data_IF_383154137282
#
_entry.id   IF_383154137282
#
_cell.length_a   1.000
_cell.length_b   1.000
_cell.length_c   1.000
_cell.angle_alpha   90.00
_cell.angle_beta   90.00
_cell.angle_gamma   90.00
#
_symmetry.space_group_name_H-M   'P 1'
#
loop_
_entity.id
_entity.type
_entity.pdbx_description
1 polymer ?
#
# COMPACT_ATOMS: atom_id res chain seq x y z
N UNK A 1 -12.76 15.01 -33.86
CA UNK A 1 -11.81 14.09 -33.09
C UNK A 1 -11.42 15.34 -32.61
N UNK A 2 -10.28 15.77 -33.77
CA UNK A 2 -9.54 16.68 -33.64
C UNK A 2 -9.20 18.09 -32.86
N UNK A 3 -10.77 18.71 -33.01
CA UNK A 3 -10.65 19.78 -31.76
C UNK A 3 -11.20 19.78 -30.24
N UNK A 4 -11.10 18.46 -29.86
CA UNK A 4 -10.91 18.05 -28.60
C UNK A 4 -9.74 18.05 -28.21
N UNK A 5 -8.93 17.48 -28.71
CA UNK A 5 -7.46 17.00 -28.40
C UNK A 5 -6.90 18.13 -28.51
N UNK A 6 -7.08 19.35 -29.31
CA UNK A 6 -6.47 20.66 -28.82
C UNK A 6 -7.11 21.51 -27.73
N UNK A 7 -8.04 21.12 -26.97
CA UNK A 7 -8.52 22.01 -25.93
C UNK A 7 -7.81 20.85 -24.67
N UNK A 8 -7.88 19.93 -24.62
CA UNK A 8 -6.73 19.19 -23.78
C UNK A 8 -5.91 20.18 -23.68
N UNK A 9 -4.57 19.83 -25.27
CA UNK A 9 -3.33 20.25 -24.80
C UNK A 9 -3.61 21.94 -24.97
N UNK A 10 -4.63 22.40 -24.29
CA UNK A 10 -4.68 23.97 -24.17
C UNK A 10 -4.70 24.25 -23.20
N UNK A 11 -5.60 23.63 -22.19
CA UNK A 11 -5.79 23.55 -20.58
C UNK A 11 -4.68 22.77 -20.30
N UNK A 12 -4.37 21.85 -20.37
CA UNK A 12 -3.17 21.31 -19.67
C UNK A 12 -1.70 22.46 -19.99
N UNK A 13 -1.66 22.99 -21.02
CA UNK A 13 -0.49 24.07 -21.49
C UNK A 13 -0.73 25.36 -20.29
N UNK A 14 -1.93 25.48 -20.08
CA UNK A 14 -2.26 27.11 -18.91
C UNK A 14 -2.29 26.48 -17.64
N UNK A 15 -2.69 25.35 -17.39
CA UNK A 15 -2.21 24.51 -16.01
C UNK A 15 -0.70 25.06 -15.89
N UNK A 16 0.03 23.81 -16.26
CA UNK A 16 1.49 24.04 -16.15
C UNK A 16 2.14 25.59 -16.11
N UNK A 17 1.53 26.20 -17.23
CA UNK A 17 2.05 28.04 -16.75
C UNK A 17 2.00 28.50 -15.55
N UNK A 18 0.47 28.44 -14.93
CA UNK A 18 -0.30 28.53 -13.76
C UNK A 18 0.66 28.05 -12.54
N UNK A 19 1.25 26.85 -12.78
CA UNK A 19 2.06 25.73 -11.53
C UNK A 19 3.48 26.55 -11.25
N UNK A 20 4.09 26.64 -12.67
CA UNK A 20 5.68 27.65 -12.97
C UNK A 20 5.33 28.97 -11.96
N UNK A 21 4.31 29.60 -12.28
CA UNK A 21 4.59 30.83 -11.45
C UNK A 21 4.69 30.70 -9.98
N UNK A 22 4.55 29.95 -8.93
CA UNK A 22 4.37 29.18 -7.76
C UNK A 22 5.95 29.05 -7.44
N UNK A 23 6.14 30.44 -6.37
CA UNK A 23 7.55 29.95 -5.61
C UNK A 23 7.49 29.13 -4.67
N UNK A 24 7.75 27.61 -5.46
CA UNK A 24 7.66 26.99 -4.18
C UNK A 24 8.81 25.93 -4.36
N UNK A 25 9.86 25.38 -3.64
CA UNK A 25 11.49 24.74 -3.67
C UNK A 25 10.70 23.29 -4.32
N UNK A 26 11.24 23.18 -5.37
CA UNK A 26 10.91 21.46 -6.03
C UNK A 26 10.26 21.82 -6.69
N UNK A 27 9.00 22.45 -6.92
CA UNK A 27 7.96 22.30 -7.28
C UNK A 27 8.75 22.56 -9.28
N UNK A 28 9.50 23.46 -9.54
CA UNK A 28 10.19 23.03 -10.92
C UNK A 28 10.22 21.60 -11.14
N UNK A 29 10.30 20.85 -10.68
CA UNK A 29 11.13 19.39 -10.93
C UNK A 29 10.41 18.54 -11.19
N UNK A 30 9.23 19.34 -10.31
CA UNK A 30 7.96 18.11 -10.74
C UNK A 30 7.01 18.32 -12.23
N UNK A 31 7.10 19.54 -12.36
CA UNK A 31 6.77 20.29 -13.18
C UNK A 31 7.53 19.43 -14.80
N UNK A 32 8.85 19.34 -14.30
CA UNK A 32 9.86 19.19 -15.74
C UNK A 32 9.32 17.16 -15.77
N UNK A 33 9.15 16.82 -15.01
CA UNK A 33 8.94 14.98 -14.62
C UNK A 33 7.48 14.73 -15.18
N UNK A 34 6.38 15.98 -15.38
CA UNK A 34 4.98 15.92 -15.78
C UNK A 34 5.24 15.80 -17.28
N UNK A 35 6.43 17.52 -17.53
CA UNK A 35 6.21 17.14 -18.76
C UNK A 35 7.31 16.23 -19.97
N UNK A 36 7.84 15.52 -19.35
CA UNK A 36 8.47 14.15 -19.94
C UNK A 36 7.94 12.95 -19.35
N UNK A 37 6.57 13.14 -18.90
CA UNK A 37 6.50 11.57 -18.25
C UNK A 37 6.10 10.90 -19.67
N UNK A 38 5.90 11.12 -20.63
CA UNK A 38 5.79 9.89 -22.15
C UNK A 38 7.27 9.77 -22.49
N UNK A 39 7.98 10.40 -22.81
CA UNK A 39 9.29 10.14 -23.10
C UNK A 39 10.11 8.50 -22.90
N UNK A 40 9.48 8.32 -21.42
CA UNK A 40 10.42 7.01 -20.85
C UNK A 40 9.81 5.75 -20.76
N UNK A 41 8.36 5.43 -21.02
CA UNK A 41 7.32 4.87 -21.29
C UNK A 41 6.52 4.04 -19.91
N UNK A 42 7.45 4.59 -18.71
CA UNK A 42 7.69 4.35 -17.35
C UNK A 42 5.98 4.54 -16.49
N UNK A 43 4.89 5.95 -16.65
CA UNK A 43 3.87 5.66 -16.36
C UNK A 43 2.79 5.20 -16.75
N UNK A 44 3.14 5.09 -18.91
CA UNK A 44 1.77 4.00 -19.53
C UNK A 44 1.56 2.65 -19.00
N UNK A 45 3.50 2.27 -18.38
CA UNK A 45 3.78 0.91 -18.24
C UNK A 45 2.86 0.91 -16.64
N UNK A 46 3.04 1.43 -15.55
CA UNK A 46 1.84 1.25 -14.41
C UNK A 46 1.02 1.28 -14.65
N UNK A 47 0.55 2.38 -15.64
CA UNK A 47 -0.73 2.32 -16.07
C UNK A 47 -1.82 1.32 -16.42
N UNK A 48 -0.59 0.61 -17.48
CA UNK A 48 -1.29 -0.49 -17.82
C UNK A 48 -1.06 -1.94 -16.85
N UNK A 49 -0.04 -1.80 -15.79
CA UNK A 49 0.15 -2.67 -14.91
C UNK A 49 -1.27 -2.58 -13.67
N UNK A 50 -1.28 -1.63 -13.71
CA UNK A 50 -2.64 -1.43 -12.59
C UNK A 50 -3.69 -2.18 -12.85
N UNK A 51 -4.22 -2.61 -14.15
CA UNK A 51 -5.02 -2.77 -15.35
C UNK A 51 -5.01 -4.95 -14.61
N UNK A 52 -3.95 -4.68 -14.99
CA UNK A 52 -3.94 -6.19 -15.51
C UNK A 52 -3.28 -7.03 -14.32
N UNK A 53 -2.84 -6.27 -12.92
CA UNK A 53 -2.50 -6.77 -11.84
C UNK A 53 -3.51 -6.84 -10.69
N UNK A 54 -4.61 -5.96 -11.10
CA UNK A 54 -5.77 -5.99 -10.19
C UNK A 54 -6.48 -6.71 -10.44
N UNK A 55 -6.42 -7.80 -11.50
CA UNK A 55 -7.49 -9.08 -12.24
C UNK A 55 -6.87 -10.33 -12.24
N UNK A 56 -6.13 -10.38 -11.38
CA UNK A 56 -5.07 -11.92 -11.18
C UNK A 56 -5.06 -12.53 -10.52
N UNK A 57 -5.72 -12.06 -8.97
CA UNK A 57 -5.49 -12.52 -7.59
C UNK A 57 -7.81 -12.87 -7.13
N UNK A 58 -8.59 -12.75 -7.98
CA UNK A 58 -9.73 -12.53 -8.12
C UNK A 58 -10.03 -14.37 -8.19
N UNK A 59 -10.92 -15.34 -7.63
CA UNK A 59 -11.67 -15.85 -7.82
C UNK A 59 -12.79 -15.74 -8.69
N UNK A 60 -12.74 -16.59 -10.13
CA UNK A 60 -13.82 -16.22 -10.86
C UNK A 60 -15.15 -16.03 -10.95
N UNK A 61 -15.36 -16.35 -9.64
CA UNK A 61 -16.95 -16.18 -9.40
C UNK A 61 -17.76 -15.02 -8.03
N UNK A 62 -16.94 -13.83 -8.07
CA UNK A 62 -16.94 -12.84 -6.95
C UNK A 62 -17.48 -11.30 -8.05
N UNK A 63 -18.60 -11.14 -7.39
CA UNK A 63 -18.57 -9.66 -7.73
C UNK A 63 -17.80 -8.50 -7.43
N UNK A 64 -17.60 -7.10 -8.27
CA UNK A 64 -16.72 -6.60 -8.02
C UNK A 64 -16.31 -5.84 -6.72
N UNK A 65 -17.26 -5.60 -5.42
CA UNK A 65 -17.14 -5.37 -4.87
C UNK A 65 -16.51 -6.27 -3.86
N UNK A 66 -17.04 -7.29 -3.73
CA UNK A 66 -16.35 -8.16 -3.01
C UNK A 66 -15.05 -8.33 -3.12
N UNK A 67 -14.27 -8.54 -4.35
CA UNK A 67 -12.69 -8.42 -5.24
C UNK A 67 -12.37 -7.43 -4.16
N UNK A 68 -12.83 -6.04 -4.19
CA UNK A 68 -11.99 -5.04 -3.38
C UNK A 68 -11.76 -5.57 -1.87
N UNK A 69 -13.00 -5.63 -1.31
CA UNK A 69 -12.55 -6.83 0.21
C UNK A 69 -12.00 -7.93 0.39
N UNK A 70 -11.98 -8.73 -0.51
CA UNK A 70 -10.87 -9.72 -0.66
C UNK A 70 -9.55 -9.70 -0.18
N UNK A 71 -8.78 -8.45 -0.87
CA UNK A 71 -7.36 -7.84 -0.84
C UNK A 71 -7.53 -7.77 1.05
N UNK A 72 -8.34 -7.28 1.55
CA UNK A 72 -8.61 -7.40 3.21
C UNK A 72 -8.27 -8.29 4.29
N UNK A 73 -8.80 -9.73 3.20
CA UNK A 73 -8.74 -10.84 4.07
C UNK A 73 -7.09 -11.63 3.88
N UNK A 74 -6.22 -11.00 2.77
CA UNK A 74 -5.26 -11.45 2.78
C UNK A 74 -4.04 -10.23 3.28
N UNK A 75 -3.87 -9.50 4.44
CA UNK A 75 -3.46 -8.55 5.04
C UNK A 75 -1.93 -9.63 5.35
N UNK A 76 -0.92 -9.66 4.53
CA UNK A 76 0.30 -10.25 4.63
C UNK A 76 1.33 -9.55 5.52
N UNK A 77 1.53 -8.26 5.82
CA UNK A 77 2.70 -7.85 6.19
C UNK A 77 1.80 -6.91 8.02
N UNK A 78 2.77 -6.59 8.58
CA UNK A 78 2.47 -6.17 9.93
C UNK A 78 1.70 -5.23 9.99
N UNK A 79 2.45 -4.09 8.68
CA UNK A 79 2.13 -2.73 8.18
C UNK A 79 0.44 -2.93 7.71
N UNK A 80 -0.10 -3.49 6.93
CA UNK A 80 -0.97 -3.24 6.52
C UNK A 80 -2.07 -4.25 7.41
N UNK A 81 -1.48 -5.01 8.31
CA UNK A 81 -2.86 -5.55 9.98
C UNK A 81 -2.93 -3.98 10.33
N UNK A 82 -1.45 -3.30 10.67
CA UNK A 82 -2.09 -2.02 11.91
C UNK A 82 -2.90 -0.47 11.31
N UNK A 83 -2.67 -0.53 9.83
CA UNK A 83 -3.43 0.07 9.20
C UNK A 83 -5.06 -0.53 8.99
N UNK A 84 -5.50 -1.59 8.51
CA UNK A 84 -6.69 -2.36 9.00
C UNK A 84 -7.31 -1.66 10.42
N UNK A 85 -6.49 -1.74 11.56
CA UNK A 85 -6.65 -2.01 13.00
C UNK A 85 -6.82 -0.67 13.55
N UNK A 86 -6.31 0.45 12.61
CA UNK A 86 -6.28 1.73 13.49
C UNK A 86 -6.97 3.11 12.64
N UNK A 87 -6.86 2.78 10.99
CA UNK A 87 -7.65 3.81 10.34
C UNK A 87 -9.03 3.03 10.29
N UNK A 88 -9.67 4.75 9.44
CA UNK A 88 -11.31 4.38 9.67
C UNK A 88 -11.73 3.81 8.48
N UNK A 89 -12.47 2.59 8.13
CA UNK A 89 -12.98 1.81 6.51
C UNK A 89 -14.36 2.57 6.51
N UNK A 90 -14.79 3.54 6.26
CA UNK A 90 -15.98 4.17 5.42
C UNK A 90 -16.15 3.21 4.18
N UNK A 91 -17.65 3.00 4.33
CA UNK A 91 -18.23 2.40 2.81
C UNK A 91 -18.06 3.33 1.32
N UNK A 92 -18.10 4.47 1.61
CA UNK A 92 -18.11 5.82 0.76
C UNK A 92 -16.78 6.48 1.72
N UNK A 93 -15.68 6.99 0.96
CA UNK A 93 -15.36 8.52 1.48
C UNK A 93 -15.98 9.42 0.96
N UNK A 94 -16.42 10.29 1.63
CA UNK A 94 -17.48 11.27 1.56
C UNK A 94 -16.58 12.65 2.17
N UNK A 95 -16.55 13.70 1.30
CA UNK A 95 -15.93 14.58 2.11
C UNK A 95 -16.08 15.46 3.50
N UNK A 96 -15.40 15.68 3.81
CA UNK A 96 -16.03 16.32 5.70
C UNK A 96 -16.67 15.41 6.50
N UNK A 97 -16.76 14.00 6.24
CA UNK A 97 -17.22 13.03 7.47
C UNK A 97 -16.52 11.97 7.77
N UNK A 98 -15.46 12.03 6.39
CA UNK A 98 -14.24 10.87 6.67
C UNK A 98 -13.01 11.48 7.00
N UNK A 99 -12.08 11.18 7.67
CA UNK A 99 -10.48 11.22 7.93
C UNK A 99 -10.14 11.54 6.45
N UNK A 100 -9.02 12.56 5.96
CA UNK A 100 -8.37 12.92 5.28
C UNK A 100 -7.57 11.26 4.55
N UNK A 101 -7.14 10.98 5.75
CA UNK A 101 -6.09 9.32 5.21
C UNK A 101 -6.90 8.24 5.97
N UNK A 102 -7.65 7.40 5.58
CA UNK A 102 -8.60 6.42 5.89
C UNK A 102 -7.87 5.19 4.96
N UNK A 103 -8.09 3.96 5.27
CA UNK A 103 -7.96 2.45 5.30
C UNK A 103 -7.78 2.13 3.58
N UNK A 104 -9.16 3.01 2.96
CA UNK A 104 -8.67 2.45 1.25
C UNK A 104 -8.02 4.00 0.76
N UNK A 105 -7.10 4.95 1.57
CA UNK A 105 -6.71 5.33 1.24
C UNK A 105 -4.92 5.30 1.13
N UNK A 106 -4.99 4.76 2.63
CA UNK A 106 -3.41 4.26 2.69
C UNK A 106 -3.39 2.50 1.64
N UNK A 107 -4.16 2.27 1.38
CA UNK A 107 -4.41 0.63 1.56
C UNK A 107 -3.91 0.84 -0.60
N UNK A 108 -4.05 2.23 -1.05
CA UNK A 108 -3.66 2.17 -2.71
C UNK A 108 -2.34 1.90 -2.90
N UNK A 109 -1.45 2.26 -1.99
CA UNK A 109 -0.36 2.35 -1.96
C UNK A 109 0.04 0.43 -2.44
N UNK A 110 -0.55 -0.42 -2.11
CA UNK A 110 -0.04 -1.78 -2.21
C UNK A 110 -0.52 -1.91 -3.74
N UNK A 111 -1.53 -1.63 -4.59
CA UNK A 111 -1.90 -1.00 -5.78
C UNK A 111 -0.51 -0.52 -6.75
N UNK A 112 0.19 0.25 -6.28
CA UNK A 112 0.61 0.88 -6.91
C UNK A 112 2.20 0.06 -6.95
N UNK A 113 2.44 -0.39 -5.45
CA UNK A 113 3.77 -1.58 -5.14
C UNK A 113 3.34 -2.39 -6.27
N UNK A 114 2.40 -3.47 -6.17
CA UNK A 114 2.44 -4.03 -7.05
C UNK A 114 2.46 -4.12 -8.72
N UNK A 115 2.12 -2.46 -9.20
CA UNK A 115 2.06 -2.42 -10.48
C UNK A 115 3.39 -2.09 -10.96
N UNK A 116 4.27 -1.99 -9.80
CA UNK A 116 5.75 -1.51 -9.94
C UNK A 116 6.36 -2.60 -10.40
N UNK A 117 6.09 -3.33 -8.89
CA UNK A 117 6.96 -4.81 -8.71
C UNK A 117 6.79 -5.64 -10.70
N UNK A 118 5.17 -5.46 -11.35
CA UNK A 118 4.81 -6.43 -12.02
C UNK A 118 5.55 -5.68 -13.18
N UNK A 119 5.80 -4.68 -13.76
CA UNK A 119 6.42 -4.39 -14.46
C UNK A 119 8.00 -4.50 -14.83
N UNK A 120 8.55 -4.19 -13.29
CA UNK A 120 9.72 -4.96 -13.37
C UNK A 120 10.39 -6.19 -13.63
N UNK A 121 9.62 -7.10 -12.86
CA UNK A 121 9.77 -8.48 -12.92
C UNK A 121 9.16 -9.04 -14.49
N UNK A 122 8.38 -8.06 -15.17
CA UNK A 122 8.02 -8.65 -16.68
C UNK A 122 7.26 -10.06 -16.81
N UNK A 123 6.41 -10.13 -15.68
CA UNK A 123 5.68 -11.52 -16.00
C UNK A 123 4.25 -11.19 -14.47
N UNK A 124 3.57 -12.24 -15.33
CA UNK A 124 2.57 -11.91 -14.05
C UNK A 124 3.12 -12.20 -12.39
N UNK A 125 1.90 -11.59 -11.39
CA UNK A 125 2.30 -12.02 -10.04
C UNK A 125 1.77 -13.27 -9.56
N UNK A 126 2.60 -13.86 -9.24
CA UNK A 126 2.02 -15.21 -8.64
C UNK A 126 1.84 -15.24 -6.74
N UNK A 127 1.41 -15.65 -6.24
CA UNK A 127 1.75 -15.90 -4.81
C UNK A 127 2.81 -15.57 -4.11
N UNK A 128 4.00 -16.14 -4.77
CA UNK A 128 4.95 -16.02 -4.15
C UNK A 128 5.89 -14.31 -4.30
N UNK A 129 5.33 -14.35 -5.26
CA UNK A 129 5.82 -12.57 -5.79
C UNK A 129 4.90 -11.82 -4.51
N UNK A 130 3.85 -11.69 -4.51
CA UNK A 130 3.13 -10.91 -3.70
C UNK A 130 3.64 -11.10 -2.09
N UNK A 131 3.43 -12.39 -1.58
CA UNK A 131 4.26 -12.67 -0.43
C UNK A 131 6.05 -12.06 -0.06
N UNK A 132 6.57 -12.17 -1.22
CA UNK A 132 8.11 -11.20 -1.52
C UNK A 132 7.68 -10.09 -1.22
N UNK A 133 7.46 -9.01 -1.81
CA UNK A 133 7.05 -8.08 -2.09
C UNK A 133 6.61 -7.61 -0.94
N UNK A 134 5.54 -7.84 -0.35
CA UNK A 134 4.66 -7.36 1.13
C UNK A 134 5.75 -7.74 2.08
N UNK A 135 6.80 -8.37 2.20
CA UNK A 135 7.12 -8.72 3.33
C UNK A 135 8.50 -8.06 3.15
N UNK A 136 9.13 -7.65 1.95
CA UNK A 136 10.32 -6.69 1.34
C UNK A 136 10.63 -5.60 2.55
N UNK A 137 9.38 -4.84 3.04
CA UNK A 137 9.23 -3.96 3.92
C UNK A 137 9.60 -2.88 3.11
N UNK A 138 9.44 -2.50 2.29
CA UNK A 138 9.11 -1.41 0.94
C UNK A 138 7.81 -0.37 1.25
N UNK A 139 7.28 -0.90 1.72
CA UNK A 139 5.73 0.04 2.95
C UNK A 139 6.05 0.65 3.42
N UNK A 140 7.01 0.16 4.69
CA UNK A 140 7.58 0.95 5.26
C UNK A 140 8.20 1.73 5.07
N UNK A 141 9.48 2.01 4.34
CA UNK A 141 10.60 2.50 3.40
C UNK A 141 9.88 3.73 2.71
N UNK A 142 8.61 3.31 2.14
CA UNK A 142 7.51 4.60 1.31
C UNK A 142 6.78 5.54 2.45
N UNK A 143 6.61 4.62 3.75
CA UNK A 143 6.00 5.67 4.46
C UNK A 143 7.07 6.24 5.70
N UNK A 144 8.13 5.86 6.21
CA UNK A 144 9.10 6.46 6.81
C UNK A 144 10.24 7.20 6.21
N UNK A 145 10.47 6.78 5.03
CA UNK A 145 11.37 7.36 4.84
C UNK A 145 10.94 8.43 3.16
N UNK A 146 10.11 7.96 2.74
CA UNK A 146 9.49 8.96 1.76
C UNK A 146 9.94 9.25 0.39
N UNK A 147 10.45 10.27 0.23
CA UNK A 147 11.60 10.30 -1.13
C UNK A 147 13.13 9.64 -0.64
N UNK A 148 13.33 9.53 0.40
CA UNK A 148 14.87 8.44 0.27
C UNK A 148 14.23 7.07 0.80
N UNK A 149 13.01 6.60 0.37
CA UNK A 149 12.44 5.29 0.36
C UNK A 149 13.85 4.35 -0.16
N UNK A 150 14.61 4.83 -0.80
CA UNK A 150 15.55 4.42 -1.71
C UNK A 150 16.88 3.72 -1.20
N UNK A 151 16.73 4.80 -0.18
CA UNK A 151 18.16 4.85 0.66
C UNK A 151 18.37 3.37 1.80
N UNK A 152 17.88 2.25 2.07
CA UNK A 152 16.83 1.50 3.05
C UNK A 152 17.51 1.77 4.36
N UNK A 153 16.90 3.05 4.54
CA UNK A 153 17.49 2.86 6.32
C UNK A 153 17.05 2.50 7.19
N UNK A 154 17.54 2.57 8.45
CA UNK A 154 16.92 2.12 9.31
C UNK A 154 15.32 2.60 10.21
N UNK A 155 14.54 1.25 10.17
CA UNK A 155 13.26 1.15 10.26
C UNK A 155 13.17 1.40 11.46
N UNK A 156 11.89 2.27 12.22
CA UNK A 156 11.71 2.70 13.69
C UNK A 156 10.89 0.96 13.95
N UNK A 157 10.55 1.07 15.31
CA UNK A 157 9.36 -0.14 15.42
C UNK A 157 8.50 0.10 14.70
N UNK A 158 7.84 -0.71 14.44
CA UNK A 158 6.10 -0.65 13.43
C UNK A 158 5.07 -0.56 14.77
N UNK A 159 4.95 1.09 15.20
CA UNK A 159 3.81 1.17 16.50
C UNK A 159 2.08 1.28 15.90
N UNK A 160 1.35 1.04 16.43
CA UNK A 160 -0.21 1.84 16.22
C UNK A 160 -0.24 3.54 16.33
N UNK A 161 0.87 3.86 16.82
CA UNK A 161 1.13 5.31 17.07
C UNK A 161 1.31 6.00 15.84
N UNK A 162 1.93 5.47 14.20
CA UNK A 162 1.80 6.10 13.22
C UNK A 162 0.93 6.24 12.81
N UNK A 163 -0.29 4.62 12.98
CA UNK A 163 -1.14 5.40 12.19
C UNK A 163 -1.76 6.07 12.76
N UNK A 164 -2.47 6.03 14.38
CA UNK A 164 -3.13 7.18 15.06
C UNK A 164 -2.34 8.34 14.48
N UNK A 165 -1.24 9.04 14.07
CA UNK A 165 -0.82 9.87 13.86
C UNK A 165 -1.58 10.13 12.00
N UNK A 166 -1.20 9.08 11.68
CA UNK A 166 -1.83 9.42 10.14
C UNK A 166 -3.37 9.77 10.03
N UNK A 167 -4.28 8.78 10.76
CA UNK A 167 -5.52 9.50 10.94
C UNK A 167 -5.63 10.74 11.37
N UNK A 168 -4.83 11.46 12.05
CA UNK A 168 -5.16 13.06 12.66
C UNK A 168 -4.70 13.52 11.77
N UNK A 169 -3.75 13.52 10.75
CA UNK A 169 -3.37 14.67 9.31
C UNK A 169 -4.74 15.36 8.96
N UNK A 170 -4.10 16.26 8.53
CA UNK A 170 -5.07 17.40 7.58
C UNK A 170 -4.13 18.92 6.65
N UNK A 171 -4.55 19.41 5.89
CA UNK A 171 -4.42 20.30 5.37
C UNK A 171 -3.86 21.25 6.61
N UNK A 172 -2.64 21.71 6.27
CA UNK A 172 -2.01 22.99 7.19
C UNK A 172 -2.78 24.37 6.44
N UNK A 173 -3.10 24.29 5.21
CA UNK A 173 -3.79 25.68 5.06
C UNK A 173 -4.32 25.30 3.23
N UNK A 174 -5.72 26.28 2.91
CA UNK A 174 -6.30 26.04 1.24
C UNK A 174 -5.24 26.43 0.94
N UNK A 175 -3.87 26.88 0.71
CA UNK A 175 -3.06 27.30 -0.76
C UNK A 175 -2.36 25.53 -0.66
N UNK A 176 -1.93 25.00 0.37
CA UNK A 176 -1.69 23.53 -0.01
C UNK A 176 -2.30 22.52 -0.42
N UNK A 177 -3.68 22.51 -0.07
CA UNK A 177 -5.04 21.70 -1.02
C UNK A 177 -5.12 22.33 -2.13
N UNK A 178 -4.97 23.37 -2.37
CA UNK A 178 -5.31 23.91 -3.82
C UNK A 178 -4.20 23.44 -4.92
N UNK A 179 -2.83 24.08 -4.25
CA UNK A 179 -1.51 22.92 -5.10
C UNK A 179 -2.44 21.10 -5.09
N UNK A 180 -2.20 20.46 -4.49
CA UNK A 180 -2.74 19.62 -4.59
C UNK A 180 -3.54 19.08 -5.45
N UNK A 181 -4.79 19.94 -5.44
CA UNK A 181 -5.63 19.85 -6.28
C UNK A 181 -5.54 19.88 -7.97
N UNK A 182 -4.10 21.45 -8.42
CA UNK A 182 -3.87 21.68 -9.27
C UNK A 182 -3.03 20.98 -9.86
N UNK A 183 -2.21 20.23 -9.03
CA UNK A 183 -1.26 19.31 -10.39
C UNK A 183 -2.22 17.46 -10.03
N UNK A 184 -3.25 17.44 -8.76
CA UNK A 184 -4.10 16.33 -9.60
C UNK A 184 -4.76 16.77 -11.24
N UNK A 185 -5.45 17.91 -11.09
CA UNK A 185 -5.97 18.46 -12.28
C UNK A 185 -4.94 17.82 -13.66
N UNK A 186 -3.68 18.67 -13.56
CA UNK A 186 -2.63 18.64 -14.10
C UNK A 186 -2.21 16.79 -15.08
N UNK A 187 -2.30 16.29 -14.07
CA UNK A 187 -2.29 14.73 -14.00
C UNK A 187 -3.51 14.23 -14.77
N UNK A 188 -4.71 14.58 -14.21
CA UNK A 188 -6.26 14.29 -15.48
C UNK A 188 -5.67 14.57 -16.81
N UNK A 189 -5.28 15.89 -16.90
CA UNK A 189 -5.04 15.71 -18.62
C UNK A 189 -4.16 15.61 -19.21
N UNK A 190 -3.11 15.12 -18.28
CA UNK A 190 -2.00 14.21 -19.14
C UNK A 190 -2.56 12.89 -19.38
N UNK A 191 -2.98 12.25 -18.32
CA UNK A 191 -3.93 11.39 -18.95
C UNK A 191 -5.04 10.87 -19.95
N UNK A 192 -5.62 11.89 -20.06
CA UNK A 192 -6.70 12.48 -21.23
C UNK A 192 -5.65 12.25 -22.47
N UNK A 193 -4.89 13.02 -22.56
CA UNK A 193 -4.08 13.35 -23.56
C UNK A 193 -2.91 11.56 -24.29
N UNK A 194 -2.81 11.51 -23.37
CA UNK A 194 -1.83 10.21 -23.49
C UNK A 194 -3.21 8.99 -23.51
N UNK A 195 -3.82 8.70 -23.04
CA UNK A 195 -4.52 7.33 -23.01
C UNK A 195 -6.35 7.70 -23.61
N UNK A 196 -6.33 9.00 -24.13
CA UNK A 196 -7.66 9.19 -25.02
C UNK A 196 -8.87 9.44 -24.03
N UNK A 197 -9.28 9.06 -23.07
CA UNK A 197 -10.04 9.12 -21.97
C UNK A 197 -9.94 8.97 -20.34
N UNK A 198 -11.15 9.12 -19.70
CA UNK A 198 -10.94 9.80 -18.45
C UNK A 198 -11.18 8.30 -17.56
N UNK A 199 -9.75 7.66 -16.61
CA UNK A 199 -9.86 6.83 -16.47
C UNK A 199 -10.13 7.13 -15.19
N UNK A 200 -11.04 6.79 -14.01
CA UNK A 200 -11.84 7.07 -12.76
C UNK A 200 -10.90 6.62 -11.68
N UNK A 201 -10.95 5.09 -11.82
CA UNK A 201 -10.27 4.15 -11.16
C UNK A 201 -8.44 5.22 -10.79
N UNK A 202 -8.13 4.17 -11.97
CA UNK A 202 -6.40 4.68 -11.79
C UNK A 202 -6.19 6.00 -11.23
N UNK A 203 -7.20 6.82 -11.79
CA UNK A 203 -6.94 8.72 -11.17
C UNK A 203 -7.02 8.74 -9.69
N UNK A 204 -8.51 7.65 -9.30
CA UNK A 204 -8.54 7.79 -7.56
C UNK A 204 -7.43 7.11 -7.27
N UNK A 205 -6.95 6.02 -7.21
CA UNK A 205 -5.58 5.31 -6.38
C UNK A 205 -4.70 6.36 -6.60
N UNK A 206 -4.54 7.12 -7.90
CA UNK A 206 -3.29 7.95 -7.79
C UNK A 206 -2.83 8.77 -6.77
N UNK A 207 -4.17 9.61 -6.97
CA UNK A 207 -4.31 10.65 -5.94
C UNK A 207 -4.21 10.18 -4.38
N UNK A 208 -5.03 9.24 -4.05
CA UNK A 208 -4.98 8.20 -2.61
C UNK A 208 -3.65 8.03 -2.22
N UNK A 209 -2.74 7.71 -3.09
CA UNK A 209 -1.39 7.49 -3.39
C UNK A 209 -0.52 8.46 -2.78
N UNK A 210 -0.26 9.30 -3.49
CA UNK A 210 0.30 10.87 -3.73
C UNK A 210 -1.03 11.34 -2.54
N UNK A 211 -1.63 11.42 -1.56
CA UNK A 211 -2.33 12.00 -0.85
C UNK A 211 -1.57 11.18 0.25
N UNK A 212 -1.27 9.86 0.14
CA UNK A 212 -0.75 9.14 1.41
C UNK A 212 0.36 9.27 1.73
N UNK A 213 1.13 9.36 0.74
CA UNK A 213 2.61 9.83 0.66
C UNK A 213 2.83 11.21 1.29
N UNK A 214 2.20 11.88 1.17
CA UNK A 214 2.41 13.44 1.44
C UNK A 214 2.11 13.83 3.24
N UNK A 215 0.82 13.17 3.50
CA UNK A 215 0.54 12.33 4.81
C UNK A 215 1.53 12.39 5.84
N UNK A 216 2.44 11.08 4.70
CA UNK A 216 3.49 10.48 5.34
C UNK A 216 4.68 11.73 5.62
N UNK A 217 4.90 12.42 4.73
CA UNK A 217 6.23 13.23 4.69
C UNK A 217 5.84 14.37 5.74
N UNK A 218 4.43 14.56 6.39
CA UNK A 218 4.12 15.04 7.12
C UNK A 218 4.67 14.36 8.49
N UNK A 219 4.28 14.03 8.82
CA UNK A 219 4.61 12.96 9.65
C UNK A 219 6.47 12.87 10.11
N UNK A 220 6.97 12.57 8.96
CA UNK A 220 8.15 12.16 9.23
C UNK A 220 8.85 13.99 9.38
N UNK A 221 8.30 14.74 9.33
CA UNK A 221 8.62 16.53 9.45
C UNK A 221 8.13 16.76 10.81
N UNK A 222 7.46 15.69 11.31
CA UNK A 222 6.87 16.21 13.04
C UNK A 222 5.96 16.91 12.48
N UNK A 223 5.28 17.30 11.38
CA UNK A 223 4.32 18.64 11.15
C UNK A 223 2.97 17.24 10.82
N UNK A 224 1.94 17.55 12.00
CA UNK A 224 0.60 16.88 11.87
C UNK A 224 -0.18 17.67 10.75
N UNK A 225 0.60 18.50 10.36
CA UNK A 225 -0.40 18.98 8.76
C UNK A 225 0.55 19.20 7.54
N UNK A 226 -0.62 19.14 6.50
CA UNK A 226 0.45 18.54 5.09
C UNK A 226 0.37 20.01 4.36
N UNK A 227 1.36 20.50 4.48
CA UNK A 227 2.11 21.69 3.32
C UNK A 227 2.14 21.83 2.38
N UNK A 228 2.39 23.11 1.48
CA UNK A 228 3.20 23.06 0.25
C UNK A 228 4.15 21.81 -0.37
N UNK A 229 5.51 21.82 1.01
CA UNK A 229 6.58 20.84 0.62
C UNK A 229 6.38 19.75 0.67
N UNK A 230 5.40 19.43 1.52
CA UNK A 230 4.85 17.55 1.37
C UNK A 230 3.93 17.66 0.15
N UNK A 231 3.14 18.31 -0.23
CA UNK A 231 2.92 17.82 -1.57
C UNK A 231 3.80 17.53 -2.97
N UNK A 232 5.10 18.55 -3.10
CA UNK A 232 5.99 18.47 -3.85
C UNK A 232 6.98 17.02 -3.39
N UNK A 233 6.97 16.70 -2.39
CA UNK A 233 7.34 15.35 -1.78
C UNK A 233 6.95 14.36 -2.25
N UNK A 234 5.69 14.21 -1.87
CA UNK A 234 4.79 13.45 -2.58
C UNK A 234 5.06 12.94 -4.04
N UNK A 235 4.77 13.99 -4.88
CA UNK A 235 5.30 13.63 -6.37
C UNK A 235 6.27 13.50 -6.50
N UNK A 236 7.45 13.97 -5.85
CA UNK A 236 8.85 13.50 -6.41
C UNK A 236 9.13 11.89 -5.95
N UNK A 237 8.79 11.63 -4.57
CA UNK A 237 8.41 10.08 -4.38
C UNK A 237 7.43 9.32 -5.33
N UNK A 238 6.48 9.77 -5.73
CA UNK A 238 6.10 8.94 -7.21
C UNK A 238 6.66 8.70 -8.26
N UNK A 239 6.85 9.76 -8.87
CA UNK A 239 7.86 9.74 -10.22
C UNK A 239 9.08 8.89 -9.68
N UNK A 240 9.97 9.25 -8.75
CA UNK A 240 10.76 8.02 -8.24
C UNK A 240 10.86 6.90 -8.32
N UNK A 241 9.30 6.36 -7.26
CA UNK A 241 8.76 5.00 -7.35
C UNK A 241 8.42 4.12 -8.21
N UNK A 242 8.09 5.01 -9.52
CA UNK A 242 7.45 4.17 -10.86
C UNK A 242 8.91 3.82 -11.82
N UNK A 243 9.87 4.70 -11.72
CA UNK A 243 11.13 4.80 -12.03
C UNK A 243 11.89 2.95 -11.46
N UNK A 244 12.09 3.33 -9.87
CA UNK A 244 12.72 2.54 -9.05
C UNK A 244 12.38 1.55 -9.19
N UNK A 245 13.75 0.00 -9.86
CA UNK A 245 13.91 -1.25 -9.22
C UNK A 245 13.14 -1.64 -7.93
N UNK A 246 11.98 -1.91 -7.93
CA UNK A 246 11.67 -2.54 -6.10
C UNK A 246 12.13 -3.77 -5.98
N UNK A 247 12.78 -4.73 -7.14
CA UNK A 247 12.45 -6.06 -6.94
C UNK A 247 14.16 -6.92 -6.26
N UNK A 248 14.81 -5.16 -6.06
CA UNK A 248 15.86 -5.62 -5.19
C UNK A 248 16.06 -5.71 -4.11
N UNK A 249 14.61 -5.39 -3.19
CA UNK A 249 13.94 -5.38 -2.02
C UNK A 249 14.22 -6.65 -2.01
N UNK A 250 14.95 -6.99 -1.05
CA UNK A 250 14.75 -8.93 -0.66
C UNK A 250 14.53 -8.94 0.46
N UNK A 251 13.56 -9.54 1.44
CA UNK A 251 13.63 -10.00 2.56
C UNK A 251 14.86 -9.57 3.80
N UNK A 252 14.88 -8.73 4.38
CA UNK A 252 15.90 -8.17 5.56
C UNK A 252 16.16 -9.76 6.27
N UNK A 253 17.25 -10.27 6.60
CA UNK A 253 17.66 -12.05 7.24
C UNK A 253 17.01 -12.16 8.20
N UNK A 254 16.06 -11.70 8.87
CA UNK A 254 15.41 -12.48 9.79
C UNK A 254 13.74 -12.92 9.46
N UNK A 255 13.85 -12.69 7.92
CA UNK A 255 12.30 -13.67 7.54
C UNK A 255 12.65 -14.51 6.36
N UNK A 256 14.44 -14.93 6.13
CA UNK A 256 14.70 -16.04 5.51
C UNK A 256 14.59 -17.10 6.34
N UNK A 257 15.06 -17.34 7.69
CA UNK A 257 14.40 -18.54 8.67
C UNK A 257 13.27 -18.04 8.81
N UNK A 258 12.48 -17.17 9.12
CA UNK A 258 11.00 -17.57 8.86
C UNK A 258 10.17 -18.33 7.45
N UNK A 259 10.97 -17.83 6.37
CA UNK A 259 10.87 -18.65 4.96
C UNK A 259 11.23 -19.95 5.38
N UNK A 260 12.65 -20.39 5.63
CA UNK A 260 12.60 -21.74 6.36
C UNK A 260 11.65 -22.74 6.86
N UNK A 261 11.33 -21.53 7.62
CA UNK A 261 9.71 -22.15 8.33
C UNK A 261 8.47 -22.16 8.61
N UNK A 262 8.52 -21.51 7.36
CA UNK A 262 7.00 -21.46 6.34
C UNK A 262 6.98 -21.71 5.19
N UNK A 263 7.81 -22.22 4.44
CA UNK A 263 7.74 -23.51 3.76
C UNK A 263 8.12 -24.95 3.99
N UNK A 264 8.05 -25.16 5.06
CA UNK A 264 7.55 -26.61 5.80
C UNK A 264 6.34 -26.34 7.05
N UNK A 265 5.47 -25.37 6.57
CA UNK A 265 4.44 -25.31 7.21
C UNK A 265 3.14 -26.35 6.66
N UNK A 266 3.36 -27.48 6.98
CA UNK A 266 2.07 -28.58 6.87
C UNK A 266 1.68 -27.25 8.52
N UNK A 267 0.17 -26.40 8.13
CA UNK A 267 -0.89 -25.63 8.80
C UNK A 267 -0.15 -25.94 10.28
N UNK A 268 0.00 -24.91 11.05
CA UNK A 268 0.25 -25.37 12.88
C UNK A 268 -1.29 -25.77 13.24
N UNK A 269 -0.73 -26.52 14.68
CA UNK A 269 -2.29 -26.54 15.37
C UNK A 269 -2.62 -26.04 16.92
N UNK A 270 -3.79 -25.72 16.63
CA UNK A 270 -4.86 -25.54 18.06
C UNK A 270 -4.83 -26.25 18.86
N UNK A 271 -4.24 -26.48 19.75
CA UNK A 271 -4.43 -27.38 21.02
C UNK A 271 -5.01 -27.03 22.43
N UNK A 272 -6.32 -27.39 22.80
CA UNK A 272 -6.97 -27.19 23.92
C UNK A 272 -6.50 -27.42 25.32
N UNK A 273 -5.76 -26.61 26.81
CA UNK A 273 -5.56 -27.26 27.33
C UNK A 273 -6.57 -27.35 27.97
N UNK A 274 -8.05 -28.18 27.84
CA UNK A 274 -8.84 -28.74 28.83
C UNK A 274 -9.16 -29.92 28.35
N UNK A 275 -9.37 -30.05 27.24
CA UNK A 275 -9.89 -31.22 26.92
C UNK A 275 -8.29 -32.10 25.57
N UNK A 276 -7.76 -31.56 25.43
CA UNK A 276 -6.33 -31.94 24.65
C UNK A 276 -6.75 -31.98 22.96
N UNK A 277 -8.30 -31.53 22.79
CA UNK A 277 -8.32 -31.95 21.21
C UNK A 277 -6.95 -30.99 20.47
N UNK A 278 -7.01 -31.43 19.44
CA UNK A 278 -6.18 -30.39 18.47
C UNK A 278 -7.20 -29.99 17.38
N UNK A 279 -6.75 -28.94 16.78
CA UNK A 279 -7.06 -28.17 15.60
C UNK A 279 -5.99 -28.08 14.49
N UNK A 280 -5.90 -28.65 13.70
CA UNK A 280 -4.75 -28.26 12.61
C UNK A 280 -5.29 -27.13 11.32
N UNK A 281 -5.08 -26.13 11.29
CA UNK A 281 -5.11 -24.73 10.93
C UNK A 281 -4.66 -24.95 9.49
N UNK A 282 -6.40 -24.57 8.61
CA UNK A 282 -5.80 -24.81 6.95
C UNK A 282 -5.10 -23.31 6.37
N UNK A 283 -4.94 -23.60 5.01
CA UNK A 283 -4.27 -23.03 4.39
C UNK A 283 -5.16 -21.10 4.79
N UNK A 284 -4.55 -20.43 5.12
CA UNK A 284 -4.86 -18.70 5.35
C UNK A 284 -5.97 -18.78 6.50
N UNK A 285 -5.98 -19.79 7.62
CA UNK A 285 -6.56 -19.53 9.32
C UNK A 285 -5.34 -19.03 10.19
N UNK A 286 -5.43 -18.33 10.84
CA UNK A 286 -4.69 -18.00 11.64
C UNK A 286 -5.11 -18.34 13.32
N UNK A 287 -3.76 -18.72 14.10
CA UNK A 287 -4.37 -18.78 15.46
C UNK A 287 -5.51 -18.01 16.09
N UNK A 288 -5.14 -16.83 16.10
CA UNK A 288 -6.28 -16.01 16.51
C UNK A 288 -7.59 -15.35 16.42
N UNK A 289 -7.58 -16.28 14.87
CA UNK A 289 -8.88 -16.71 14.59
C UNK A 289 -10.41 -17.49 15.46
N UNK A 290 -9.26 -18.01 16.78
CA UNK A 290 -10.28 -18.70 17.23
C UNK A 290 -9.82 -18.60 18.58
N UNK A 291 -10.86 -17.97 19.35
CA UNK A 291 -11.05 -17.62 20.93
C UNK A 291 -11.39 -18.79 22.00
N UNK A 292 -11.75 -19.91 21.62
CA UNK A 292 -11.92 -21.20 22.51
C UNK A 292 -12.23 -21.98 21.76
N UNK A 293 -11.93 -23.19 23.18
CA UNK A 293 -12.30 -24.48 22.13
C UNK A 293 -13.79 -24.70 22.98
N UNK A 294 -14.37 -26.01 21.48
CA UNK A 294 -15.98 -25.72 21.91
C UNK A 294 -16.64 -26.36 23.38
N UNK A 295 -15.42 -26.49 24.44
CA UNK A 295 -15.34 -27.24 25.61
C UNK A 295 -14.94 -25.97 26.77
N UNK A 296 -15.00 -24.95 26.09
CA UNK A 296 -14.81 -23.60 26.71
C UNK A 296 -13.35 -23.27 27.33
N UNK A 297 -12.49 -24.49 26.87
CA UNK A 297 -11.17 -24.36 27.27
C UNK A 297 -10.22 -23.70 26.20
N UNK A 298 -9.53 -23.25 27.22
CA UNK A 298 -8.27 -21.85 26.44
C UNK A 298 -7.42 -22.92 25.19
N UNK A 299 -7.62 -22.22 24.18
CA UNK A 299 -6.51 -22.72 22.65
C UNK A 299 -5.22 -22.55 23.20
N UNK A 300 -4.08 -23.07 22.61
CA UNK A 300 -2.54 -22.90 22.36
C UNK A 300 -1.95 -23.28 21.36
N UNK A 301 -0.85 -22.67 20.44
CA UNK A 301 -0.76 -22.71 19.01
C UNK A 301 0.37 -23.57 19.71
N UNK A 302 0.98 -24.59 18.42
CA UNK A 302 1.96 -25.12 18.29
C UNK A 302 2.10 -25.66 16.64
N UNK A 303 3.67 -24.78 16.69
CA UNK A 303 4.23 -25.32 15.06
C UNK A 303 4.23 -26.72 14.38
N UNK A 304 4.42 -27.66 15.70
CA UNK A 304 4.16 -29.22 14.86
C UNK A 304 3.26 -29.83 16.00
N UNK A 305 2.64 -30.89 16.28
CA UNK A 305 1.44 -31.75 16.95
C UNK A 305 2.65 -32.60 17.81
N UNK A 306 4.17 -32.73 17.02
CA UNK A 306 4.79 -33.43 18.04
C UNK A 306 5.23 -32.49 19.05
N UNK A 307 5.40 -31.42 19.12
CA UNK A 307 6.24 -30.59 20.11
C UNK A 307 4.93 -30.68 21.21
N UNK A 308 3.88 -30.92 21.11
CA UNK A 308 2.96 -31.04 22.05
C UNK A 308 2.71 -32.64 22.88
N UNK A 309 3.06 -33.28 21.81
CA UNK A 309 3.00 -35.18 22.45
C UNK A 309 4.34 -35.25 23.51
N UNK A 310 5.87 -34.27 23.24
CA UNK A 310 6.93 -34.39 23.99
C UNK A 310 6.38 -33.13 25.23
N UNK A 311 5.60 -32.25 25.08
CA UNK A 311 5.43 -31.44 26.18
C UNK A 311 3.98 -32.66 27.22
N UNK A 312 3.31 -33.33 27.01
CA UNK A 312 2.61 -34.49 27.69
C UNK A 312 3.67 -35.65 28.59
N UNK A 313 5.14 -35.86 28.17
CA UNK A 313 5.87 -36.70 28.66
C UNK A 313 6.37 -36.24 29.81
N UNK A 314 6.65 -35.16 29.86
CA UNK A 314 7.38 -34.74 30.93
C UNK A 314 5.71 -34.24 32.25
N UNK A 315 4.90 -34.32 32.22
CA UNK A 315 3.68 -34.52 33.05
C UNK A 315 3.56 -35.82 33.38
N UNK A 316 4.04 -36.53 32.62
CA UNK A 316 3.50 -38.35 33.80
C UNK A 316 4.51 -38.88 34.44
N UNK A 317 5.99 -37.94 34.29
CA UNK A 317 6.66 -38.55 34.84
C UNK A 317 6.89 -37.56 36.01
N UNK A 318 6.41 -36.85 36.21
CA UNK A 318 6.11 -36.23 37.89
C UNK A 318 5.42 -36.45 39.07
#
# INVERSE_FOLDING_TARGET
MFSLRNEYVKRLSKLLKELESYEIEGLNSVIIEIKCIDEEGFYENIYNAFYQSSGKFAPETKTKKEKYLLREGYLYSKFQKMGFKNLDRPPLPVPLITDLICFPTFFTMYLFLESVYYVKLGKPLDYDDLKTLYNSRIDEQLAYNVDEFDKMLELPSTTDNFFIKLKSVKWENRASKQLFNKLKEVMKFVRIGMFGYFHIMFSIAEKDFILFIAACSAIKDKNDRINQENVVTAYKTYFKLIKTDITEYKVVGDYKSQIKSISSRDGGYLVCERCNGYYKLEDGEFPEDFDKCQCGGKLKYYENISEFDSTRQIDVNG
#
